data_IF_719299569272
#
_entry.id   IF_719299569272
#
_cell.length_a   1.000
_cell.length_b   1.000
_cell.length_c   1.000
_cell.angle_alpha   90.00
_cell.angle_beta   90.00
_cell.angle_gamma   90.00
#
_symmetry.space_group_name_H-M   'P 1'
#
loop_
_entity.id
_entity.type
_entity.pdbx_description
1 polymer ?
#
# COMPACT_ATOMS: atom_id res chain seq x y z
N UNK A 1 -8.64 23.25 -14.11
CA UNK A 1 -9.41 22.12 -14.03
C UNK A 1 -10.30 22.12 -12.77
N UNK A 2 -11.21 21.90 -12.51
CA UNK A 2 -12.27 21.77 -11.45
C UNK A 2 -13.17 20.29 -10.70
N UNK A 3 -12.46 19.93 -9.81
CA UNK A 3 -12.83 18.81 -9.59
C UNK A 3 -13.82 18.31 -8.46
N UNK A 4 -14.66 17.74 -8.55
CA UNK A 4 -15.75 17.66 -6.69
C UNK A 4 -15.04 16.00 -6.28
N UNK A 5 -14.82 16.23 -5.06
CA UNK A 5 -14.67 15.41 -4.51
C UNK A 5 -15.58 14.56 -3.65
N UNK A 6 -16.05 13.44 -3.77
CA UNK A 6 -17.82 12.64 -2.93
C UNK A 6 -17.35 12.98 -1.44
N UNK A 7 -18.21 13.30 -0.73
CA UNK A 7 -18.11 13.39 0.70
C UNK A 7 -17.73 11.40 1.21
N UNK A 8 -16.53 11.70 1.81
CA UNK A 8 -16.53 10.13 2.33
C UNK A 8 -14.75 9.93 3.13
N UNK A 9 -14.99 8.67 3.33
CA UNK A 9 -14.00 8.78 4.12
C UNK A 9 -12.16 9.13 3.99
N UNK A 10 -12.10 9.17 2.51
CA UNK A 10 -10.82 9.28 1.90
C UNK A 10 -10.87 11.01 1.07
N UNK A 11 -11.78 11.71 1.85
CA UNK A 11 -12.45 13.04 0.73
C UNK A 11 -10.85 13.77 1.15
N UNK A 12 -10.45 13.86 2.53
CA UNK A 12 -9.72 14.38 3.00
C UNK A 12 -8.44 14.23 1.84
N UNK A 13 -7.80 13.39 1.74
CA UNK A 13 -6.62 12.86 1.47
C UNK A 13 -6.58 13.09 -0.01
N UNK A 14 -7.84 12.52 -0.90
CA UNK A 14 -8.30 12.73 -2.52
C UNK A 14 -8.25 14.24 -2.35
N UNK A 15 -8.36 15.13 -1.58
CA UNK A 15 -8.66 16.47 -2.30
C UNK A 15 -7.11 17.21 -1.82
N UNK A 16 -6.57 17.22 -0.62
CA UNK A 16 -5.08 16.75 -0.35
C UNK A 16 -4.30 16.79 -1.17
N UNK A 17 -4.00 15.23 -2.11
CA UNK A 17 -3.17 15.30 -2.88
C UNK A 17 -3.85 15.86 -4.34
N UNK A 18 -4.83 16.14 -4.83
CA UNK A 18 -5.20 16.70 -5.79
C UNK A 18 -4.89 18.58 -5.69
N UNK A 19 -4.82 19.00 -4.70
CA UNK A 19 -4.76 20.65 -4.12
C UNK A 19 -3.07 20.86 -4.38
N UNK A 20 -2.07 19.40 -4.68
CA UNK A 20 -0.44 20.20 -4.83
C UNK A 20 -0.27 19.72 -6.19
N UNK A 21 -1.51 19.42 -6.94
CA UNK A 21 -1.33 19.72 -8.25
C UNK A 21 -1.61 20.86 -8.89
N UNK A 22 -0.59 21.30 -9.90
CA UNK A 22 -0.72 22.56 -10.53
C UNK A 22 -2.17 22.96 -11.17
N UNK A 23 -3.20 23.67 -11.66
CA UNK A 23 -4.17 23.56 -12.40
C UNK A 23 -5.48 23.29 -12.53
N UNK A 24 -4.98 22.44 -11.01
CA UNK A 24 -6.21 21.43 -10.40
C UNK A 24 -6.88 22.52 -9.21
N UNK A 25 -8.22 22.69 -9.76
CA UNK A 25 -8.83 23.07 -7.93
C UNK A 25 -9.65 22.38 -7.76
N UNK A 26 -9.58 21.43 -6.36
CA UNK A 26 -10.02 21.21 -5.78
C UNK A 26 -10.79 20.91 -4.63
N UNK A 27 -12.22 20.40 -4.61
CA UNK A 27 -12.97 20.72 -3.36
C UNK A 27 -13.78 19.23 -2.58
N UNK A 28 -13.97 19.40 -1.86
CA UNK A 28 -15.12 18.25 -1.03
C UNK A 28 -16.43 18.71 -1.32
N UNK A 29 -17.56 18.46 -1.91
CA UNK A 29 -19.20 18.36 -2.54
C UNK A 29 -19.89 17.26 -1.99
N UNK A 30 -21.12 18.16 -1.52
CA UNK A 30 -22.01 17.54 -1.03
C UNK A 30 -22.85 17.00 -2.77
N UNK A 31 -23.71 15.16 -2.73
CA UNK A 31 -24.11 15.28 -3.73
C UNK A 31 -25.09 16.17 -4.32
N UNK A 32 -25.50 17.29 -3.64
CA UNK A 32 -26.21 18.12 -4.50
C UNK A 32 -26.16 19.60 -4.99
N UNK A 33 -24.78 19.32 -4.67
CA UNK A 33 -23.79 20.52 -5.76
C UNK A 33 -24.40 20.71 -7.24
N UNK A 34 -24.53 21.59 -7.70
CA UNK A 34 -24.56 21.68 -9.31
C UNK A 34 -23.40 21.16 -9.47
N UNK A 35 -23.60 20.08 -11.01
CA UNK A 35 -23.03 19.00 -11.06
C UNK A 35 -21.89 20.36 -12.67
N UNK A 36 -22.44 21.18 -12.63
CA UNK A 36 -22.03 21.87 -13.67
C UNK A 36 -21.04 22.44 -13.65
N UNK A 37 -20.62 22.93 -12.48
CA UNK A 37 -19.70 23.85 -11.94
C UNK A 37 -18.09 22.87 -12.21
N UNK A 38 -18.43 21.33 -12.41
CA UNK A 38 -17.00 20.37 -12.32
C UNK A 38 -17.13 19.97 -13.43
N UNK A 39 -15.72 19.50 -13.78
CA UNK A 39 -15.13 19.23 -15.08
C UNK A 39 -15.73 17.49 -14.97
N UNK A 40 -15.25 17.08 -13.48
CA UNK A 40 -15.95 15.30 -12.98
C UNK A 40 -15.61 14.97 -11.57
N UNK A 41 -16.56 14.51 -11.09
CA UNK A 41 -16.05 13.83 -9.67
C UNK A 41 -15.27 12.79 -9.79
N UNK A 42 -14.78 12.69 -8.34
CA UNK A 42 -13.65 11.57 -7.77
C UNK A 42 -14.48 11.28 -6.78
N UNK A 43 -14.92 9.73 -6.70
CA UNK A 43 -15.49 8.90 -5.14
C UNK A 43 -15.00 8.11 -5.07
N UNK A 44 -14.88 7.35 -3.85
CA UNK A 44 -14.36 6.27 -3.58
C UNK A 44 -15.58 5.29 -3.23
N UNK A 45 -15.74 4.13 -3.95
CA UNK A 45 -16.56 2.80 -3.94
C UNK A 45 -17.82 3.42 -3.79
N UNK A 46 -19.00 3.42 -3.12
CA UNK A 46 -20.48 4.09 -3.32
C UNK A 46 -20.44 5.29 -3.37
N UNK A 47 -19.54 6.13 -2.64
CA UNK A 47 -19.44 7.29 -2.18
C UNK A 47 -20.45 8.34 -2.97
N UNK A 48 -22.17 8.62 -2.51
CA UNK A 48 -22.73 9.51 -3.33
C UNK A 48 -22.14 10.55 -4.07
N UNK A 49 -22.68 10.94 -5.73
CA UNK A 49 -22.02 12.04 -6.29
C UNK A 49 -23.25 12.88 -7.04
N UNK A 50 -23.13 14.48 -7.36
CA UNK A 50 -24.49 14.53 -8.33
C UNK A 50 -24.42 13.76 -9.20
N UNK A 51 -25.40 14.10 -10.14
CA UNK A 51 -25.72 12.86 -11.31
C UNK A 51 -26.02 13.97 -12.61
N UNK A 52 -25.46 13.18 -13.47
CA UNK A 52 -25.15 14.31 -14.71
C UNK A 52 -24.05 14.47 -15.10
N UNK A 53 -23.05 14.19 -14.39
CA UNK A 53 -21.31 13.95 -14.89
C UNK A 53 -20.62 12.94 -14.57
N UNK A 54 -19.54 12.96 -15.51
CA UNK A 54 -18.64 11.93 -15.41
C UNK A 54 -18.13 11.58 -13.70
N UNK A 55 -17.76 10.40 -13.87
CA UNK A 55 -17.20 9.96 -12.31
C UNK A 55 -16.15 9.11 -12.59
N UNK A 56 -14.91 9.41 -11.73
CA UNK A 56 -13.98 8.80 -11.70
C UNK A 56 -13.68 7.86 -10.25
N UNK A 57 -14.14 6.26 -9.94
CA UNK A 57 -14.09 6.23 -8.89
C UNK A 57 -12.79 5.35 -8.36
N UNK A 58 -12.44 5.03 -6.70
CA UNK A 58 -11.42 3.89 -7.05
C UNK A 58 -11.97 3.29 -6.03
N UNK A 59 -11.71 1.91 -6.33
CA UNK A 59 -12.52 0.81 -5.99
C UNK A 59 -11.77 0.16 -4.99
N UNK A 60 -12.27 -0.19 -3.77
CA UNK A 60 -11.55 -0.81 -2.49
C UNK A 60 -12.44 -2.19 -2.36
N UNK A 61 -13.39 -2.06 -2.33
CA UNK A 61 -14.28 -3.80 -2.07
C UNK A 61 -15.22 -3.99 -3.39
N UNK A 62 -15.10 -5.46 -3.48
CA UNK A 62 -16.09 -6.06 -4.82
C UNK A 62 -17.58 -5.58 -4.41
N UNK A 63 -17.84 -5.53 -3.38
CA UNK A 63 -19.30 -5.26 -3.12
C UNK A 63 -19.77 -4.22 -4.00
N UNK A 64 -18.73 -3.33 -3.97
CA UNK A 64 -19.37 -2.08 -4.68
C UNK A 64 -20.35 -2.04 -5.96
N UNK A 65 -21.22 -1.32 -5.75
CA UNK A 65 -22.51 -1.83 -6.93
C UNK A 65 -21.81 -0.62 -7.61
N UNK A 66 -21.70 0.92 -7.64
CA UNK A 66 -21.31 1.65 -8.65
C UNK A 66 -21.23 0.74 -9.98
N UNK A 67 -21.06 1.45 -11.15
CA UNK A 67 -21.04 0.46 -12.87
C UNK A 67 -19.40 1.02 -12.74
N UNK A 68 -18.98 2.64 -12.74
CA UNK A 68 -17.93 2.60 -13.37
C UNK A 68 -16.86 2.49 -11.99
N UNK A 69 -15.83 1.41 -12.40
CA UNK A 69 -14.68 1.30 -11.27
C UNK A 69 -13.32 1.87 -12.64
N UNK A 70 -13.09 2.73 -12.35
CA UNK A 70 -12.01 3.53 -12.56
C UNK A 70 -10.62 2.92 -12.20
N UNK A 71 -10.53 3.14 -10.98
CA UNK A 71 -9.16 2.52 -11.02
C UNK A 71 -9.70 1.78 -9.67
N UNK A 72 -8.85 0.68 -8.81
CA UNK A 72 -9.33 -0.40 -8.17
C UNK A 72 -7.65 -0.76 -7.20
N UNK A 73 -7.70 -0.69 -6.01
CA UNK A 73 -7.69 -1.05 -5.02
C UNK A 73 -6.16 -2.25 -4.83
N UNK A 74 -6.80 -3.33 -5.37
CA UNK A 74 -5.80 -4.60 -5.15
C UNK A 74 -5.79 -4.88 -6.80
N UNK A 75 -5.22 -5.91 -7.26
CA UNK A 75 -5.14 -6.50 -8.50
C UNK A 75 -6.40 -7.67 -8.22
N UNK A 76 -7.07 -8.27 -7.81
CA UNK A 76 -7.90 -9.15 -7.51
C UNK A 76 -9.30 -8.39 -7.78
N UNK A 77 -9.56 -6.98 -7.54
CA UNK A 77 -10.39 -6.33 -8.05
C UNK A 77 -10.42 -6.18 -9.94
N UNK A 78 -9.34 -6.51 -10.86
CA UNK A 78 -9.26 -5.98 -11.96
C UNK A 78 -10.33 -6.87 -13.12
N UNK A 79 -10.61 -7.97 -12.51
CA UNK A 79 -11.51 -8.60 -13.69
C UNK A 79 -12.83 -8.22 -13.14
N UNK A 80 -13.45 -8.01 -12.07
CA UNK A 80 -14.72 -7.41 -11.64
C UNK A 80 -14.62 -6.29 -12.24
N UNK A 81 -13.78 -5.04 -12.81
CA UNK A 81 -13.73 -4.08 -13.03
C UNK A 81 -13.52 -4.12 -14.70
N UNK A 82 -13.64 -4.92 -15.20
CA UNK A 82 -13.71 -5.61 -16.56
C UNK A 82 -14.91 -6.04 -17.00
N UNK A 83 -15.36 -6.88 -16.18
CA UNK A 83 -16.44 -7.26 -15.69
C UNK A 83 -17.76 -6.26 -16.13
N UNK A 84 -17.17 -4.73 -15.46
CA UNK A 84 -18.18 -3.94 -15.21
C UNK A 84 -18.37 -3.09 -16.95
N UNK A 85 -17.00 -3.37 -17.19
CA UNK A 85 -17.13 -2.28 -19.06
C UNK A 85 -16.08 -1.35 -18.83
N UNK A 86 -15.10 -1.39 -17.65
CA UNK A 86 -13.64 -0.36 -17.60
C UNK A 86 -12.62 -1.27 -18.65
N UNK A 87 -12.12 -0.26 -19.80
CA UNK A 87 -11.48 -1.14 -21.06
C UNK A 87 -9.86 -1.53 -20.69
N UNK A 88 -9.62 -0.19 -19.52
CA UNK A 88 -8.53 -0.38 -19.59
C UNK A 88 -8.06 -0.19 -17.40
N UNK A 89 -8.86 -1.20 -16.68
CA UNK A 89 -8.68 -1.11 -15.52
C UNK A 89 -7.73 -1.21 -14.93
N UNK A 90 -6.99 -0.19 -14.16
CA UNK A 90 -5.54 0.16 -13.63
C UNK A 90 -5.87 0.02 -11.79
N UNK A 91 -4.87 -0.90 -11.48
CA UNK A 91 -4.85 -1.16 -9.66
C UNK A 91 -3.36 0.05 -9.14
N UNK A 92 -4.26 0.33 -8.52
CA UNK A 92 -3.30 1.19 -7.37
C UNK A 92 -3.69 0.70 -5.78
N UNK A 93 -2.36 0.12 -5.43
CA UNK A 93 -2.43 -0.09 -4.07
C UNK A 93 -3.31 0.73 -2.55
N UNK A 94 -3.93 0.67 -1.59
CA UNK A 94 -4.93 1.47 -0.83
C UNK A 94 -3.69 2.11 0.13
N UNK A 95 -3.46 3.28 0.15
CA UNK A 95 -2.85 4.19 1.02
C UNK A 95 -2.78 3.71 2.57
N UNK A 96 -2.24 3.85 3.21
CA UNK A 96 -2.78 3.56 4.76
C UNK A 96 -1.58 4.08 5.75
N UNK A 97 -1.69 4.98 6.42
CA UNK A 97 -1.04 5.61 7.25
C UNK A 97 -0.87 4.81 8.11
N UNK A 98 1.14 5.07 8.01
CA UNK A 98 2.26 4.23 8.70
C UNK A 98 2.98 5.24 9.74
N UNK A 99 2.42 4.51 10.93
CA UNK A 99 2.42 5.24 12.78
C UNK A 99 4.34 4.87 13.04
N UNK A 100 4.77 5.97 13.27
CA UNK A 100 5.76 5.43 13.77
C UNK A 100 5.82 4.44 14.86
N UNK A 101 6.87 3.40 14.69
CA UNK A 101 7.24 2.82 15.42
C UNK A 101 8.26 3.10 17.06
N UNK A 102 7.23 2.62 18.03
CA UNK A 102 8.43 3.08 19.06
C UNK A 102 8.89 1.77 19.91
N UNK A 103 8.15 0.76 19.53
CA UNK A 103 8.53 -0.95 20.43
C UNK A 103 8.23 -1.86 19.42
N UNK A 104 8.88 -2.68 19.44
CA UNK A 104 9.09 -4.14 19.15
C UNK A 104 7.82 -4.86 18.53
N UNK A 105 7.44 -5.17 17.22
CA UNK A 105 6.55 -5.83 17.43
C UNK A 105 5.86 -6.98 18.31
N UNK A 106 5.26 -6.83 19.25
CA UNK A 106 4.70 -8.08 20.20
C UNK A 106 4.03 -9.43 20.21
N UNK A 107 3.95 -10.46 20.66
CA UNK A 107 3.70 -11.51 20.43
C UNK A 107 2.31 -11.91 20.18
N UNK A 108 0.99 -10.97 20.61
CA UNK A 108 0.22 -11.40 20.93
C UNK A 108 -0.70 -11.67 19.91
N UNK A 109 -1.76 -12.44 19.79
CA UNK A 109 -2.68 -12.67 18.10
C UNK A 109 -3.69 -12.50 18.53
N UNK A 110 -4.19 -11.74 17.12
CA UNK A 110 -5.80 -11.19 17.28
C UNK A 110 -6.53 -11.99 15.34
N UNK A 111 -7.80 -12.34 15.36
CA UNK A 111 -8.23 -12.56 14.20
C UNK A 111 -9.03 -11.30 13.51
N UNK A 112 -8.85 -11.19 12.09
CA UNK A 112 -8.81 -10.71 11.06
C UNK A 112 -10.85 -10.81 10.83
N UNK A 113 -12.04 -10.00 10.85
CA UNK A 113 -12.97 -10.52 10.80
C UNK A 113 -13.99 -10.32 11.97
N UNK A 114 -13.86 -10.70 13.00
CA UNK A 114 -15.25 -9.87 13.98
C UNK A 114 -15.38 -11.54 14.70
N UNK A 115 -16.51 -11.24 15.12
CA UNK A 115 -16.80 -11.86 16.08
C UNK A 115 -17.92 -13.48 15.03
N UNK A 116 -17.81 -13.67 13.93
CA UNK A 116 -18.23 -14.67 12.88
C UNK A 116 -17.29 -15.75 12.57
N UNK A 117 -16.34 -15.71 13.62
CA UNK A 117 -15.03 -16.33 13.43
C UNK A 117 -15.52 -17.34 14.91
N UNK A 118 -16.24 -17.42 15.73
CA UNK A 118 -16.18 -18.39 17.24
C UNK A 118 -15.70 -19.70 16.95
N UNK A 119 -16.01 -20.51 15.60
CA UNK A 119 -15.50 -21.85 15.93
C UNK A 119 -13.25 -22.03 16.10
N UNK A 120 -13.16 -21.11 15.23
CA UNK A 120 -11.86 -20.89 15.19
C UNK A 120 -10.85 -20.19 16.59
N UNK A 121 -12.13 -18.92 16.88
CA UNK A 121 -11.41 -18.40 18.46
C UNK A 121 -11.64 -19.83 19.44
N UNK A 122 -12.39 -20.59 19.20
CA UNK A 122 -12.72 -21.39 20.64
C UNK A 122 -11.57 -22.60 20.24
N UNK A 123 -11.41 -23.15 19.10
CA UNK A 123 -9.52 -23.81 18.83
C UNK A 123 -8.61 -22.99 19.04
N UNK A 124 -8.40 -22.02 18.98
CA UNK A 124 -6.79 -21.63 19.40
C UNK A 124 -6.85 -20.99 20.53
N UNK A 125 -7.99 -21.10 21.80
CA UNK A 125 -8.43 -20.27 23.09
C UNK A 125 -8.25 -21.78 23.75
N UNK A 126 -9.00 -22.73 23.08
CA UNK A 126 -8.25 -24.56 23.80
C UNK A 126 -6.81 -25.21 23.24
N UNK A 127 -5.93 -24.27 22.93
CA UNK A 127 -4.74 -24.33 22.52
C UNK A 127 -3.80 -23.64 23.52
N UNK A 128 -4.71 -22.60 24.35
CA UNK A 128 -3.72 -21.86 24.99
C UNK A 128 -3.63 -20.29 24.43
N UNK A 129 -3.76 -20.17 23.11
CA UNK A 129 -3.34 -19.27 22.32
C UNK A 129 -4.86 -17.82 22.56
N UNK A 130 -4.40 -16.92 23.57
CA UNK A 130 -5.29 -15.49 23.85
C UNK A 130 -5.64 -14.98 22.33
N UNK A 131 -6.89 -15.11 22.29
CA UNK A 131 -7.10 -13.85 20.88
C UNK A 131 -7.53 -12.65 21.66
N UNK A 132 -6.67 -11.63 21.16
CA UNK A 132 -7.20 -10.30 21.64
C UNK A 132 -8.05 -9.37 20.19
N UNK A 133 -8.38 -8.13 20.65
CA UNK A 133 -8.76 -7.33 19.49
C UNK A 133 -7.57 -6.53 18.58
N UNK A 134 -7.60 -6.67 17.49
CA UNK A 134 -7.03 -6.25 16.63
C UNK A 134 -6.21 -4.95 17.17
N UNK A 135 -6.72 -3.81 17.66
CA UNK A 135 -6.54 -2.97 17.50
C UNK A 135 -5.77 -2.66 19.53
N UNK A 136 -5.33 -3.79 20.20
CA UNK A 136 -4.94 -3.97 21.21
C UNK A 136 -3.31 -3.72 20.81
N UNK A 137 -2.78 -3.07 21.89
CA UNK A 137 -1.26 -2.76 21.89
C UNK A 137 -0.52 -3.80 21.85
N UNK A 138 -0.73 -4.83 22.40
CA UNK A 138 -0.21 -6.31 22.80
C UNK A 138 -0.31 -7.15 21.29
N UNK A 139 -0.97 -6.40 20.31
CA UNK A 139 -0.84 -7.57 18.85
C UNK A 139 0.29 -7.33 18.02
N UNK A 140 0.95 -8.42 17.72
CA UNK A 140 1.91 -7.90 16.82
C UNK A 140 1.54 -9.39 15.66
N UNK A 141 0.48 -10.25 15.68
CA UNK A 141 0.52 -11.17 14.97
C UNK A 141 -1.16 -11.30 15.08
N UNK A 142 -1.59 -11.07 13.44
CA UNK A 142 -2.84 -10.94 12.64
C UNK A 142 -3.31 -12.11 11.76
N UNK A 143 -4.27 -12.65 12.01
CA UNK A 143 -4.50 -14.07 11.78
C UNK A 143 -5.51 -13.95 10.58
N UNK A 144 -5.75 -13.89 9.17
CA UNK A 144 -6.79 -13.95 8.25
C UNK A 144 -7.37 -15.65 8.02
N UNK A 145 -8.62 -15.75 8.25
CA UNK A 145 -8.73 -17.03 8.30
C UNK A 145 -9.65 -17.55 7.15
N UNK A 146 -10.78 -16.26 6.56
CA UNK A 146 -11.11 -16.10 5.51
C UNK A 146 -10.78 -16.38 4.35
N UNK A 147 -11.35 -17.90 3.71
CA UNK A 147 -11.17 -18.07 2.62
C UNK A 147 -11.54 -17.28 1.21
N UNK A 148 -12.75 -16.78 1.59
CA UNK A 148 -13.04 -15.72 0.50
C UNK A 148 -12.36 -14.14 0.67
N UNK A 149 -12.62 -13.63 -0.55
CA UNK A 149 -12.14 -12.09 -0.70
C UNK A 149 -12.72 -11.72 1.03
N UNK A 150 -11.37 -10.74 1.99
CA UNK A 150 -11.29 -10.38 3.04
C UNK A 150 -11.23 -8.70 2.48
N UNK A 151 -11.74 -7.79 3.61
CA UNK A 151 -11.57 -6.60 3.87
C UNK A 151 -10.11 -6.30 3.16
N UNK A 152 -9.50 -5.08 2.87
CA UNK A 152 -8.00 -5.38 2.05
C UNK A 152 -7.53 -3.96 3.23
N UNK A 153 -8.16 -3.24 3.57
CA UNK A 153 -7.31 -2.09 4.56
C UNK A 153 -7.38 -2.38 5.94
N UNK A 154 -7.73 -3.28 6.59
CA UNK A 154 -7.51 -3.87 7.96
C UNK A 154 -6.40 -4.48 7.97
N UNK A 155 -6.44 -5.42 7.10
CA UNK A 155 -4.98 -6.33 6.85
C UNK A 155 -3.68 -5.32 6.36
N UNK A 156 -3.65 -3.92 5.44
CA UNK A 156 -2.49 -3.12 5.00
C UNK A 156 -2.55 -2.50 6.23
N UNK A 157 -3.36 -1.90 7.14
CA UNK A 157 -3.24 -0.92 8.34
C UNK A 157 -2.27 -1.86 9.44
N UNK A 158 -2.41 -3.56 9.70
CA UNK A 158 -1.90 -4.00 10.18
C UNK A 158 -0.23 -4.14 10.16
N UNK A 159 -0.32 -4.56 8.85
CA UNK A 159 1.03 -4.19 7.75
C UNK A 159 1.96 -2.68 8.19
N UNK A 160 1.30 -1.95 7.97
CA UNK A 160 2.09 -0.38 8.32
C UNK A 160 2.21 -0.36 9.63
N UNK A 161 1.77 -1.28 10.74
CA UNK A 161 2.04 -1.38 12.13
C UNK A 161 3.01 -2.32 12.71
N UNK A 162 3.66 -3.00 11.24
CA UNK A 162 4.60 -3.97 12.00
C UNK A 162 3.73 -5.38 12.46
N UNK A 163 2.52 -5.70 12.27
CA UNK A 163 1.92 -6.48 12.52
C UNK A 163 2.48 -7.98 11.08
N UNK A 164 2.78 -9.10 11.85
CA UNK A 164 3.05 -10.12 11.15
C UNK A 164 0.88 -10.43 10.32
N UNK A 165 1.24 -10.72 9.02
CA UNK A 165 0.02 -11.38 8.84
C UNK A 165 0.14 -13.17 8.64
N UNK A 166 -0.75 -14.08 8.86
CA UNK A 166 -0.99 -15.39 8.44
C UNK A 166 -2.57 -16.09 7.90
N UNK A 167 -2.56 -15.15 6.77
CA UNK A 167 -3.49 -15.43 5.92
C UNK A 167 -3.81 -16.76 4.98
N UNK A 168 -5.10 -17.43 4.51
CA UNK A 168 -5.47 -18.19 3.82
C UNK A 168 -4.74 -17.51 2.27
N UNK A 169 -4.17 -18.65 1.62
CA UNK A 169 -3.80 -18.60 0.29
C UNK A 169 -4.69 -18.52 -0.75
N UNK A 170 -5.88 -19.24 0.13
CA UNK A 170 -7.22 -18.46 -1.18
C UNK A 170 -7.81 -17.36 -1.46
N UNK A 171 -7.41 -16.56 0.03
CA UNK A 171 -7.78 -15.29 0.00
C UNK A 171 -7.27 -14.52 -1.02
N UNK A 172 -7.94 -14.14 -2.01
CA UNK A 172 -7.45 -13.45 -3.23
C UNK A 172 -6.81 -11.80 -2.60
N UNK A 173 -7.78 -11.11 -1.79
CA UNK A 173 -7.12 -9.84 -1.00
C UNK A 173 -5.54 -10.15 -0.56
N UNK A 174 -5.62 -10.78 0.50
CA UNK A 174 -4.56 -11.36 0.85
C UNK A 174 -3.38 -11.81 0.07
N UNK A 175 -3.78 -13.12 -0.88
CA UNK A 175 -2.48 -13.07 -2.03
C UNK A 175 -2.12 -12.25 -2.37
N UNK A 176 -3.07 -10.99 -3.03
CA UNK A 176 -2.33 -9.91 -3.58
C UNK A 176 -1.25 -9.05 -2.72
N UNK A 177 -1.57 -9.27 -1.69
CA UNK A 177 -0.60 -7.96 -0.54
C UNK A 177 0.21 -8.68 0.07
N UNK A 178 0.05 -10.07 0.33
CA UNK A 178 1.15 -10.94 1.00
C UNK A 178 2.29 -11.51 0.35
N UNK A 179 3.08 -11.58 0.02
CA UNK A 179 4.14 -12.84 -0.11
C UNK A 179 4.64 -13.83 0.81
N UNK A 180 4.32 -14.81 0.87
CA UNK A 180 4.47 -15.48 1.58
C UNK A 180 5.92 -15.76 1.94
N UNK A 181 6.28 -15.77 3.33
CA UNK A 181 7.73 -16.42 3.60
C UNK A 181 8.69 -14.69 3.63
N UNK A 182 8.02 -13.63 3.01
CA UNK A 182 8.79 -12.36 2.92
C UNK A 182 7.82 -11.69 3.23
N UNK A 183 6.90 -11.10 3.29
CA UNK A 183 6.27 -9.96 4.53
C UNK A 183 5.04 -10.71 4.88
N UNK A 184 4.37 -11.91 5.27
CA UNK A 184 3.50 -12.46 6.24
C UNK A 184 3.86 -13.74 5.40
N UNK A 185 3.20 -14.76 6.10
CA UNK A 185 2.32 -16.29 5.54
C UNK A 185 0.83 -16.50 4.91
N UNK A 186 1.11 -16.94 3.98
CA UNK A 186 0.32 -17.68 2.90
C UNK A 186 0.25 -19.02 3.49
N UNK A 187 -1.08 -19.79 4.25
CA UNK A 187 -0.92 -21.14 4.27
C UNK A 187 -2.31 -21.73 3.34
N UNK A 188 -2.26 -22.79 3.09
CA UNK A 188 -2.82 -23.48 2.18
C UNK A 188 -4.44 -24.25 2.67
N UNK A 189 -4.00 -24.33 3.86
CA UNK A 189 -4.96 -24.95 5.06
C UNK A 189 -5.39 -24.21 6.23
N UNK A 190 -6.39 -24.61 7.03
CA UNK A 190 -6.45 -23.71 8.42
C UNK A 190 -5.92 -24.62 9.81
N UNK A 191 -5.25 -25.82 9.43
CA UNK A 191 -5.04 -27.01 10.35
C UNK A 191 -3.49 -25.84 10.26
N UNK A 192 -2.62 -25.12 9.52
CA UNK A 192 -1.55 -24.51 9.19
C UNK A 192 -1.48 -23.23 10.19
N UNK A 193 -3.13 -22.66 10.29
CA UNK A 193 -2.60 -21.30 10.72
C UNK A 193 -1.92 -21.81 12.07
N UNK A 194 -2.46 -22.58 12.70
CA UNK A 194 -1.97 -22.41 14.52
C UNK A 194 0.08 -22.96 14.33
N UNK A 195 0.20 -24.19 13.46
CA UNK A 195 1.88 -23.80 13.63
C UNK A 195 2.66 -22.71 12.94
N UNK A 196 1.92 -21.73 12.37
CA UNK A 196 2.54 -20.65 11.53
C UNK A 196 2.71 -19.40 13.13
N UNK A 197 1.29 -19.39 13.49
CA UNK A 197 1.28 -18.73 14.91
C UNK A 197 2.17 -18.83 16.36
N UNK A 198 2.63 -20.57 16.13
CA UNK A 198 3.46 -21.01 17.16
C UNK A 198 4.81 -20.71 17.15
N UNK A 199 4.79 -20.59 15.45
CA UNK A 199 6.42 -20.08 15.24
C UNK A 199 6.64 -18.73 15.59
N UNK A 200 5.79 -17.69 14.87
CA UNK A 200 5.79 -16.34 15.37
C UNK A 200 5.52 -16.13 16.62
N UNK A 201 5.36 -16.57 17.72
CA UNK A 201 5.02 -16.41 18.93
C UNK A 201 6.23 -16.73 19.85
N UNK A 202 6.87 -17.80 19.30
CA UNK A 202 8.50 -17.94 19.47
C UNK A 202 9.92 -17.89 19.21
N UNK A 203 9.31 -17.12 17.65
CA UNK A 203 10.51 -16.93 17.22
C UNK A 203 10.35 -15.37 16.78
N UNK A 204 10.87 -14.27 18.11
CA UNK A 204 11.34 -12.62 17.75
C UNK A 204 11.49 -12.38 16.53
N UNK A 205 12.56 -13.16 16.30
CA UNK A 205 13.49 -12.49 15.20
C UNK A 205 12.88 -12.52 13.86
N UNK A 206 12.60 -14.04 13.41
CA UNK A 206 11.23 -13.55 12.14
C UNK A 206 10.14 -12.93 12.37
N UNK A 207 9.73 -12.68 13.63
CA UNK A 207 8.34 -12.08 13.73
C UNK A 207 8.70 -10.78 13.70
N UNK A 208 9.83 -10.03 14.07
CA UNK A 208 10.72 -8.66 13.87
C UNK A 208 10.98 -8.45 12.22
N UNK A 209 11.43 -9.39 11.96
CA UNK A 209 12.14 -9.63 10.21
C UNK A 209 10.59 -9.49 9.54
N UNK A 210 9.52 -9.67 9.61
CA UNK A 210 8.63 -10.37 8.58
C UNK A 210 7.85 -9.16 8.97
N UNK A 211 7.48 -8.35 10.07
CA UNK A 211 6.64 -6.98 10.47
C UNK A 211 7.87 -5.86 9.69
N UNK A 212 8.80 -5.61 9.70
CA UNK A 212 9.38 -4.52 9.47
C UNK A 212 9.17 -4.79 7.79
N UNK A 213 9.14 -6.12 6.73
CA UNK A 213 9.40 -5.97 5.47
C UNK A 213 7.64 -5.89 5.38
N UNK A 214 6.64 -6.16 6.27
CA UNK A 214 5.09 -6.04 5.66
C UNK A 214 4.61 -4.64 6.18
N UNK A 215 5.48 -3.42 6.83
CA UNK A 215 5.37 -2.27 6.73
C UNK A 215 5.92 -1.64 5.17
N UNK A 216 7.35 -2.14 5.32
CA UNK A 216 7.72 -1.79 4.20
C UNK A 216 7.41 -2.04 2.63
N UNK A 217 6.50 -3.09 2.34
CA UNK A 217 6.06 -3.48 1.37
C UNK A 217 4.75 -2.35 1.40
N UNK A 218 4.09 -1.84 1.99
CA UNK A 218 2.81 -1.24 2.00
C UNK A 218 3.18 0.19 2.11
N UNK A 219 4.14 0.94 2.46
CA UNK A 219 4.50 1.96 2.55
C UNK A 219 4.70 2.67 1.13
N UNK A 220 5.01 2.12 0.33
CA UNK A 220 4.82 3.17 -1.08
C UNK A 220 3.59 3.20 -1.58
N UNK A 221 2.67 2.41 -1.38
CA UNK A 221 1.12 3.58 -1.31
C UNK A 221 1.08 4.45 -0.94
N UNK A 222 0.83 5.71 -1.91
CA UNK A 222 0.38 6.80 -1.46
C UNK A 222 -0.78 7.27 -2.25
N UNK A 223 -1.36 8.80 -2.05
CA UNK A 223 -2.34 9.10 -2.11
C UNK A 223 -2.47 9.66 -4.08
N UNK A 224 -0.77 10.41 -3.62
CA UNK A 224 -0.64 11.05 -5.28
C UNK A 224 -0.53 10.15 -6.43
N UNK A 225 0.16 8.57 -6.16
CA UNK A 225 0.04 7.79 -6.95
C UNK A 225 -2.06 7.14 -7.83
N UNK A 226 -2.11 7.06 -6.19
CA UNK A 226 -4.11 7.09 -6.64
C UNK A 226 -4.80 8.39 -7.60
N UNK A 227 -4.50 9.74 -7.30
CA UNK A 227 -4.31 10.89 -8.17
C UNK A 227 -4.57 10.56 -9.55
N UNK A 228 -2.97 10.28 -9.67
CA UNK A 228 -2.28 9.98 -10.92
C UNK A 228 -3.22 9.37 -11.58
N UNK A 229 -3.69 7.90 -11.04
CA UNK A 229 -4.37 6.90 -12.04
C UNK A 229 -5.64 7.45 -12.38
N UNK A 230 -5.99 8.26 -11.41
CA UNK A 230 -7.88 8.91 -11.36
C UNK A 230 -7.99 9.46 -12.78
N UNK A 231 -6.75 10.23 -12.67
CA UNK A 231 -6.51 11.41 -14.39
C UNK A 231 -6.35 11.36 -15.01
N UNK A 232 -5.76 9.70 -15.23
CA UNK A 232 -5.19 9.47 -16.65
C UNK A 232 -6.48 9.16 -17.78
N UNK A 233 -6.41 9.72 -18.78
CA UNK A 233 -7.56 9.90 -19.62
C UNK A 233 -6.68 8.34 -20.09
N UNK A 234 -7.17 7.50 -20.64
CA UNK A 234 -7.28 6.59 -21.77
C UNK A 234 -5.73 6.07 -21.88
N UNK A 235 -4.59 6.15 -21.01
CA UNK A 235 -3.12 5.23 -21.57
C UNK A 235 -3.53 4.04 -21.15
N UNK A 236 -3.46 3.16 -22.46
CA UNK A 236 -2.62 2.19 -22.44
C UNK A 236 -1.48 1.93 -21.82
N UNK A 237 -1.44 0.77 -20.94
CA UNK A 237 0.14 0.83 -20.86
C UNK A 237 -0.41 0.16 -18.79
N UNK A 238 -0.23 -1.13 -18.54
CA UNK A 238 -0.28 -1.76 -17.00
C UNK A 238 0.45 -0.38 -16.68
N UNK A 239 0.28 -0.02 -15.47
CA UNK A 239 0.46 0.54 -14.12
C UNK A 239 1.78 -0.76 -14.15
N UNK A 240 3.08 -0.81 -14.36
CA UNK A 240 3.91 -1.14 -13.37
C UNK A 240 4.07 -0.75 -12.63
N UNK A 241 3.15 -1.24 -11.31
CA UNK A 241 3.66 -1.40 -10.10
C UNK A 241 5.20 -1.23 -10.29
N UNK A 242 6.01 -0.36 -9.94
CA UNK A 242 7.12 -0.36 -9.49
C UNK A 242 6.96 -1.83 -8.58
N UNK A 243 7.47 -2.92 -9.10
CA UNK A 243 7.19 -4.11 -8.61
C UNK A 243 8.75 -3.62 -8.45
N UNK A 244 8.84 -2.85 -6.88
CA UNK A 244 9.93 -3.58 -6.14
C UNK A 244 9.51 -5.11 -5.84
N UNK A 245 9.55 -5.87 -6.81
CA UNK A 245 10.02 -6.99 -6.88
C UNK A 245 11.33 -7.20 -5.55
N UNK A 246 11.36 -8.41 -5.13
CA UNK A 246 13.24 -8.36 -4.67
C UNK A 246 13.96 -8.56 -5.50
N UNK A 247 13.67 -8.95 -6.88
CA UNK A 247 14.75 -8.76 -8.11
C UNK A 247 14.60 -7.53 -8.61
N UNK A 248 13.95 -6.46 -8.67
CA UNK A 248 14.18 -5.23 -9.50
C UNK A 248 14.58 -4.52 -8.17
N UNK A 249 14.34 -4.48 -7.20
CA UNK A 249 14.60 -4.38 -5.72
C UNK A 249 16.04 -4.28 -4.95
N UNK A 250 16.49 -5.59 -5.08
CA UNK A 250 17.55 -6.34 -5.11
C UNK A 250 18.81 -6.21 -6.37
N UNK A 251 18.00 -6.02 -7.76
CA UNK A 251 19.61 -5.37 -8.82
C UNK A 251 19.42 -4.28 -8.27
N UNK A 252 18.36 -3.02 -8.00
CA UNK A 252 18.66 -1.77 -7.88
C UNK A 252 19.70 -1.68 -6.86
N UNK A 253 19.45 -2.52 -5.94
CA UNK A 253 20.23 -2.65 -4.31
C UNK A 253 21.37 -3.23 -4.52
N UNK A 254 21.90 -4.04 -5.52
CA UNK A 254 23.28 -4.58 -5.55
C UNK A 254 23.80 -4.25 -6.49
N UNK A 255 23.16 -3.24 -7.77
CA UNK A 255 23.96 -2.15 -8.42
C UNK A 255 24.09 -0.87 -7.77
N UNK A 256 22.83 -0.71 -6.71
CA UNK A 256 23.64 0.57 -5.15
C UNK A 256 24.63 0.37 -4.39
N UNK A 257 24.50 -1.04 -3.58
CA UNK A 257 25.84 -1.44 -2.37
C UNK A 257 26.72 -2.02 -2.91
N UNK A 258 26.77 -2.33 -4.86
CA UNK A 258 27.88 -2.99 -5.13
C UNK A 258 29.15 -2.14 -5.32
N UNK A 259 28.47 -0.26 -4.93
CA UNK A 259 28.73 0.44 -5.27
C UNK A 259 28.86 1.50 -4.42
N UNK A 260 28.63 0.89 -2.63
CA UNK A 260 28.35 1.62 -1.79
C UNK A 260 29.18 2.48 -1.04
N UNK A 261 30.77 1.08 -0.52
CA UNK A 261 31.61 1.55 -0.16
C UNK A 261 32.52 2.65 -1.31
N UNK A 262 31.80 2.27 -2.61
CA UNK A 262 33.21 3.86 -3.61
C UNK A 262 32.47 5.47 -3.26
N UNK A 263 31.42 5.15 -2.56
CA UNK A 263 30.56 6.51 -2.27
C UNK A 263 30.61 6.77 -1.06
N UNK A 264 31.34 6.81 -0.44
CA UNK A 264 31.75 6.73 1.17
C UNK A 264 32.86 7.72 0.84
N UNK A 265 33.64 7.94 -0.18
CA UNK A 265 34.78 8.53 -0.57
C UNK A 265 34.59 9.38 -1.58
N UNK A 266 33.38 9.73 -1.88
CA UNK A 266 33.51 10.54 -3.67
C UNK A 266 33.42 11.70 -3.16
N UNK A 267 34.16 12.78 -4.06
CA UNK A 267 34.35 13.93 -3.85
C UNK A 267 33.31 14.55 -4.85
N UNK A 268 32.92 15.55 -4.69
CA UNK A 268 31.95 16.48 -5.68
C UNK A 268 32.37 17.77 -5.97
N UNK A 269 32.96 17.96 -7.09
CA UNK A 269 33.15 19.54 -7.30
C UNK A 269 32.79 19.44 -8.96
N UNK A 270 32.45 21.13 -9.25
CA UNK A 270 32.06 21.53 -10.62
C UNK A 270 30.92 20.65 -11.59
N UNK A 271 29.72 20.04 -10.88
CA UNK A 271 28.79 19.10 -11.69
C UNK A 271 29.80 17.98 -12.10
N UNK A 272 30.68 17.44 -11.53
CA UNK A 272 31.32 16.47 -11.53
C UNK A 272 31.55 15.72 -10.24
N UNK A 273 30.98 14.10 -10.33
CA UNK A 273 31.25 13.23 -9.22
C UNK A 273 33.09 12.23 -9.57
N UNK A 274 33.70 12.68 -8.34
CA UNK A 274 34.77 11.80 -8.55
C UNK A 274 34.82 10.67 -7.49
N UNK A 275 34.96 9.58 -8.50
CA UNK A 275 35.39 8.21 -7.37
C UNK A 275 36.71 8.01 -7.73
N UNK A 276 36.94 6.87 -6.35
CA UNK A 276 38.87 6.74 -6.58
C UNK A 276 39.32 6.27 -7.93
N UNK A 277 38.41 5.87 -8.87
CA UNK A 277 38.71 4.61 -10.31
C UNK A 277 38.00 5.42 -11.70
N UNK A 278 37.18 6.30 -11.25
CA UNK A 278 36.11 6.72 -11.99
C UNK A 278 35.68 8.24 -12.13
N UNK A 279 35.51 9.25 -13.52
CA UNK A 279 34.91 10.27 -12.98
C UNK A 279 33.20 10.63 -13.61
N UNK A 280 32.13 10.99 -13.23
CA UNK A 280 31.02 10.90 -13.42
C UNK A 280 30.33 12.44 -13.89
N UNK A 281 30.23 12.17 -14.96
CA UNK A 281 29.43 13.80 -15.49
C UNK A 281 27.81 13.82 -15.20
N UNK A 282 27.80 15.05 -14.39
CA UNK A 282 26.25 15.17 -13.37
C UNK A 282 25.83 16.06 -14.22
N UNK A 283 26.20 16.70 -14.85
CA UNK A 283 25.46 17.85 -15.77
C UNK A 283 24.29 17.97 -15.98
N UNK A 284 23.88 16.60 -16.88
CA UNK A 284 22.32 16.22 -17.01
C UNK A 284 21.06 15.80 -15.98
N UNK A 285 21.49 16.13 -14.86
CA UNK A 285 20.91 16.18 -13.86
C UNK A 285 19.72 17.24 -13.21
N UNK A 286 18.98 16.96 -13.32
CA UNK A 286 17.49 18.06 -12.87
C UNK A 286 17.96 18.41 -11.41
N UNK A 287 17.38 19.45 -11.26
CA UNK A 287 17.74 20.67 -10.57
C UNK A 287 17.30 20.04 -9.00
N UNK A 288 16.72 19.43 -8.79
CA UNK A 288 15.74 18.66 -7.71
C UNK A 288 16.94 17.53 -6.88
N UNK A 289 17.44 16.39 -8.12
CA UNK A 289 18.36 15.60 -7.83
C UNK A 289 19.60 15.72 -7.84
N UNK A 290 20.05 17.12 -8.05
CA UNK A 290 21.25 17.61 -7.18
C UNK A 290 21.53 18.51 -6.49
N UNK A 291 20.15 18.98 -6.14
CA UNK A 291 20.17 19.10 -4.50
C UNK A 291 20.41 17.93 -2.96
N UNK A 292 19.72 17.07 -3.50
CA UNK A 292 19.52 15.73 -2.94
C UNK A 292 20.75 14.86 -2.77
N UNK A 293 22.03 15.04 -3.60
CA UNK A 293 23.32 14.55 -3.83
C UNK A 293 24.02 16.04 -2.94
N UNK A 294 23.78 17.09 -2.91
CA UNK A 294 24.59 17.99 -2.33
C UNK A 294 24.48 17.90 -0.89
N UNK A 295 23.03 18.34 -0.54
CA UNK A 295 22.92 17.65 0.92
C UNK A 295 23.12 16.26 1.44
N UNK A 296 23.16 15.24 1.19
CA UNK A 296 23.42 14.03 1.39
C UNK A 296 25.16 14.04 1.90
N UNK A 297 25.79 14.62 0.92
CA UNK A 297 27.30 14.80 1.40
C UNK A 297 27.57 15.47 1.79
N UNK A 298 27.18 16.77 1.94
CA UNK A 298 27.32 17.83 3.04
C UNK A 298 26.96 17.47 4.27
N UNK A 299 26.16 16.74 4.83
CA UNK A 299 25.54 16.29 6.06
C UNK A 299 26.66 14.77 6.61
N UNK A 300 27.52 14.58 5.84
CA UNK A 300 27.99 13.43 6.55
C UNK A 300 27.45 12.11 6.71
N UNK A 301 25.58 12.11 6.15
CA UNK A 301 25.36 10.78 6.75
C UNK A 301 25.23 9.88 5.61
N UNK A 302 26.32 9.09 5.24
CA UNK A 302 27.17 8.21 4.65
C UNK A 302 27.66 6.95 5.77
#
# INVERSE_FOLDING_TARGET
MRIGVALGRYATQITSALSQRIGIDAETVSPEVDAQEYDFFIAVDDEPVPHGKEVRRYITDRRVQATQWTVVATRCLLTAAVERGNQTPTSVPLPVDSPKMLQPPPSGVALLGGRDQTPLRDTFDSAGIEMLEIDDPRVGIVVDPSVAESRLEPLRKAMSQEKVIVAMSSNMTAADTIRNNSNGYLVSQLLQLRPAIDELMTNDNERHRLGFEARKSVAAANWQRVIRALLLDGRTGSPYLEEFSPRSARKRWKERLGHAHRWENARYSNNQLALPDEHVDLSRLGQLRKMNIERTLSSGDL
#
